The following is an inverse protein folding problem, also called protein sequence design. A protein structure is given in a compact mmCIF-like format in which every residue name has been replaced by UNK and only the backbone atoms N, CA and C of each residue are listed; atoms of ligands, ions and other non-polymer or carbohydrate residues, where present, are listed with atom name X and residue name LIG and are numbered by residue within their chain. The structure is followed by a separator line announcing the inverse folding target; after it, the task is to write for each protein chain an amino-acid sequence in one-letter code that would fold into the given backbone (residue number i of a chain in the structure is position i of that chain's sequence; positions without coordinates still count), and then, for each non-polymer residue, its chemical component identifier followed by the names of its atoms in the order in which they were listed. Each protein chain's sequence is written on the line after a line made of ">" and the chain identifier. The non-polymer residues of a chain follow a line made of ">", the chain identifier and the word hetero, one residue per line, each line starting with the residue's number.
data_IF_619064187727
#
_entry.id   IF_619064187727
#
_cell.length_a   1.000
_cell.length_b   1.000
_cell.length_c   1.000
_cell.angle_alpha   90.00
_cell.angle_beta   90.00
_cell.angle_gamma   90.00
#
_symmetry.space_group_name_H-M   'P 1'
#
loop_
_entity.id
_entity.type
_entity.pdbx_description
1 polymer ?
#
# COMPACT_ATOMS: atom_id res chain seq x y z
N UNK A 1 -33.30 -1.52 19.85
CA UNK A 1 -31.82 -1.11 19.48
C UNK A 1 -32.07 0.49 19.01
N UNK A 2 -31.48 1.35 19.70
CA UNK A 2 -31.73 3.03 19.88
C UNK A 2 -30.31 3.21 18.61
N UNK A 3 -30.82 4.49 17.87
CA UNK A 3 -30.29 5.02 16.98
C UNK A 3 -28.96 4.91 16.99
N UNK A 4 -28.31 5.49 18.31
CA UNK A 4 -26.95 5.19 18.37
C UNK A 4 -26.01 4.09 18.63
N UNK A 5 -27.27 3.22 19.11
CA UNK A 5 -26.32 1.62 19.16
C UNK A 5 -26.08 1.01 17.81
N UNK A 6 -26.61 1.48 16.70
CA UNK A 6 -26.78 1.23 15.54
C UNK A 6 -25.79 2.04 14.81
N UNK A 7 -25.31 3.28 15.12
CA UNK A 7 -24.28 4.15 14.72
C UNK A 7 -22.87 3.76 15.05
N UNK A 8 -22.78 3.36 16.34
CA UNK A 8 -21.56 2.96 17.32
C UNK A 8 -21.00 1.03 16.18
N UNK A 9 -22.46 0.46 16.22
CA UNK A 9 -22.04 -0.96 15.68
C UNK A 9 -21.65 -0.32 14.18
N UNK A 10 -21.96 0.10 13.12
CA UNK A 10 -21.56 0.66 12.29
C UNK A 10 -20.64 1.17 11.84
N UNK A 11 -19.86 2.06 13.06
CA UNK A 11 -18.50 2.38 12.85
C UNK A 11 -17.82 1.75 13.78
N UNK A 12 -18.02 0.45 13.97
CA UNK A 12 -17.01 -0.59 14.44
C UNK A 12 -16.94 -1.24 13.25
N UNK A 13 -17.60 -2.01 12.65
CA UNK A 13 -17.88 -3.13 11.65
C UNK A 13 -17.29 -2.60 10.26
N UNK A 14 -17.51 -1.61 10.17
CA UNK A 14 -16.57 -0.70 8.68
C UNK A 14 -15.31 -0.78 8.58
N UNK A 15 -14.16 -0.87 9.82
CA UNK A 15 -13.14 -0.78 9.72
C UNK A 15 -12.54 -2.55 9.73
N UNK A 16 -13.08 -2.85 10.29
CA UNK A 16 -13.18 -4.25 10.24
C UNK A 16 -13.62 -4.98 9.03
N UNK A 17 -14.04 -4.97 8.29
CA UNK A 17 -14.36 -5.22 7.06
C UNK A 17 -13.52 -4.65 5.91
N UNK A 18 -13.38 -3.72 6.37
CA UNK A 18 -11.64 -3.24 5.20
C UNK A 18 -10.65 -3.70 5.90
N UNK A 19 -10.48 -3.87 7.20
CA UNK A 19 -8.97 -4.61 7.48
C UNK A 19 -9.19 -5.92 6.71
N UNK A 20 -10.36 -6.83 7.16
CA UNK A 20 -10.48 -7.95 6.36
C UNK A 20 -10.65 -8.27 4.92
N UNK A 21 -10.35 -7.21 4.10
CA UNK A 21 -10.80 -6.89 2.45
C UNK A 21 -9.12 -6.55 2.64
N UNK A 22 -8.81 -5.46 2.92
CA UNK A 22 -6.97 -5.51 2.98
C UNK A 22 -6.25 -6.67 2.87
N UNK A 23 -6.34 -7.18 4.43
CA UNK A 23 -5.40 -8.38 4.65
C UNK A 23 -6.00 -10.08 4.08
N UNK A 24 -6.93 -9.98 3.29
CA UNK A 24 -6.98 -11.10 2.58
C UNK A 24 -6.38 -10.38 0.90
N UNK A 25 -6.20 -10.10 0.59
CA UNK A 25 -5.22 -9.74 -0.91
C UNK A 25 -3.76 -9.68 -0.70
N UNK A 26 -3.08 -10.33 0.37
CA UNK A 26 -1.79 -10.34 0.29
C UNK A 26 -1.05 -12.04 -0.45
N UNK A 27 -2.32 -12.81 -0.47
CA UNK A 27 -1.72 -13.91 -0.49
C UNK A 27 -1.16 -14.26 -2.25
N UNK A 28 -1.24 -13.42 -3.04
CA UNK A 28 -0.83 -13.34 -4.17
C UNK A 28 0.67 -13.08 -4.48
N UNK A 29 1.01 -12.43 -3.71
CA UNK A 29 2.72 -12.34 -3.71
C UNK A 29 3.04 -13.61 -3.62
N UNK A 30 3.16 -14.45 -4.76
CA UNK A 30 3.75 -15.51 -4.74
C UNK A 30 5.27 -15.45 -4.98
N UNK A 31 6.20 -15.70 -4.71
CA UNK A 31 7.43 -16.52 -4.27
C UNK A 31 7.33 -17.16 -4.87
N UNK A 32 8.22 -16.79 -6.21
CA UNK A 32 8.62 -17.72 -7.75
C UNK A 32 9.87 -17.74 -7.14
N UNK A 33 9.72 -19.18 -6.39
CA UNK A 33 10.52 -19.84 -6.06
C UNK A 33 11.01 -20.61 -7.89
N UNK A 34 11.65 -20.06 -8.62
CA UNK A 34 11.80 -21.02 -10.04
C UNK A 34 12.85 -22.27 -9.18
N UNK A 35 11.86 -23.83 -9.16
CA UNK A 35 12.66 -24.44 -9.37
C UNK A 35 13.59 -24.57 -10.71
N UNK A 36 14.78 -24.65 -10.42
CA UNK A 36 15.60 -25.23 -11.73
C UNK A 36 15.13 -26.47 -12.24
N UNK A 37 15.16 -26.48 -13.25
CA UNK A 37 15.85 -27.53 -14.00
C UNK A 37 17.03 -27.53 -15.02
N UNK A 38 18.03 -28.22 -14.49
CA UNK A 38 19.20 -28.35 -15.49
C UNK A 38 20.12 -27.31 -16.05
N UNK A 39 21.46 -27.29 -15.19
CA UNK A 39 22.18 -26.79 -16.19
C UNK A 39 23.11 -26.19 -16.92
N UNK A 40 22.80 -25.04 -17.21
CA UNK A 40 23.45 -24.24 -18.15
C UNK A 40 24.56 -23.37 -17.20
N UNK A 41 25.75 -23.49 -17.66
CA UNK A 41 26.64 -22.56 -16.92
C UNK A 41 26.74 -21.34 -17.29
N UNK A 42 25.91 -20.30 -16.95
CA UNK A 42 25.25 -19.06 -16.91
C UNK A 42 26.83 -18.19 -16.26
N UNK A 43 27.26 -17.57 -16.60
CA UNK A 43 28.35 -16.81 -16.15
C UNK A 43 27.84 -16.21 -15.00
N UNK A 44 28.67 -16.60 -13.94
CA UNK A 44 28.32 -16.20 -12.44
C UNK A 44 28.23 -14.46 -11.96
N UNK A 45 28.71 -13.58 -13.15
CA UNK A 45 28.04 -12.73 -13.62
C UNK A 45 26.44 -12.03 -13.82
N UNK A 46 25.88 -13.35 -14.87
CA UNK A 46 24.70 -13.18 -14.71
C UNK A 46 23.43 -13.43 -13.38
N UNK A 47 23.88 -14.57 -12.91
CA UNK A 47 23.37 -14.83 -11.64
C UNK A 47 23.61 -14.06 -10.76
N UNK A 48 24.89 -13.03 -10.25
CA UNK A 48 24.98 -12.40 -9.59
C UNK A 48 23.76 -11.11 -9.88
N UNK A 49 23.92 -10.44 -11.21
CA UNK A 49 22.94 -9.76 -11.55
C UNK A 49 21.36 -9.60 -11.60
N UNK A 50 21.18 -10.87 -11.70
CA UNK A 50 19.53 -11.57 -11.35
C UNK A 50 19.10 -11.12 -9.26
N UNK A 51 20.03 -11.80 -9.21
CA UNK A 51 20.12 -11.42 -7.96
C UNK A 51 19.86 -10.62 -6.79
N UNK A 52 20.74 -9.42 -7.24
CA UNK A 52 21.04 -8.23 -6.82
C UNK A 52 19.89 -7.47 -6.97
N UNK A 53 19.24 -7.35 -9.02
CA UNK A 53 18.07 -7.15 -8.91
C UNK A 53 16.48 -7.29 -8.14
N UNK A 54 16.69 -8.54 -8.06
CA UNK A 54 15.80 -9.15 -7.05
C UNK A 54 15.48 -8.70 -5.65
N UNK A 55 16.84 -8.40 -5.20
CA UNK A 55 17.13 -7.70 -3.68
C UNK A 55 16.71 -6.56 -3.88
N UNK A 56 17.25 -5.91 -4.98
CA UNK A 56 16.71 -4.49 -5.20
C UNK A 56 14.96 -3.69 -4.97
N UNK A 57 14.16 -4.75 -6.10
CA UNK A 57 12.94 -5.19 -6.53
C UNK A 57 12.21 -5.32 -4.85
N UNK A 58 12.38 -6.21 -4.37
CA UNK A 58 12.02 -6.81 -3.00
C UNK A 58 12.06 -5.35 -1.91
N UNK A 59 12.76 -4.61 -1.88
CA UNK A 59 13.38 -3.30 -0.82
C UNK A 59 12.43 -2.11 -1.64
N UNK A 60 12.66 -1.83 -2.67
CA UNK A 60 11.61 -0.99 -2.78
C UNK A 60 10.24 -1.20 -2.97
N UNK A 61 9.49 -2.56 -3.44
CA UNK A 61 8.39 -3.13 -3.57
C UNK A 61 7.86 -2.65 -1.75
N UNK A 62 8.38 -3.08 -0.51
CA UNK A 62 8.31 -2.89 0.82
C UNK A 62 8.33 -1.22 1.29
N UNK A 63 8.92 -0.43 0.63
CA UNK A 63 8.79 0.72 1.28
C UNK A 63 7.54 1.40 0.35
N UNK A 64 7.72 1.20 -0.84
CA UNK A 64 6.17 1.22 -1.86
C UNK A 64 4.27 0.84 -1.08
N UNK A 65 4.82 -0.53 -0.82
CA UNK A 65 3.52 -0.94 0.38
C UNK A 65 3.60 -0.17 1.49
N UNK A 66 4.49 0.33 2.21
CA UNK A 66 4.45 1.21 3.35
C UNK A 66 4.25 2.71 3.09
N UNK A 67 4.55 3.30 2.14
CA UNK A 67 3.96 4.54 1.74
C UNK A 67 2.64 4.66 1.23
N UNK A 68 2.37 3.31 0.83
CA UNK A 68 0.66 3.31 0.58
C UNK A 68 -0.56 2.94 2.25
N UNK A 69 0.00 2.50 3.08
CA UNK A 69 -0.32 2.42 4.05
C UNK A 69 -0.42 3.32 5.34
N UNK A 70 0.47 4.23 5.16
CA UNK A 70 0.52 5.53 5.17
C UNK A 70 -0.50 6.65 4.49
N UNK A 71 -0.47 6.36 3.67
CA UNK A 71 -1.45 7.00 2.44
C UNK A 71 -3.08 6.47 3.07
N UNK A 72 -3.27 5.21 3.63
CA UNK A 72 -4.17 5.04 3.78
C UNK A 72 -4.52 5.45 5.63
N UNK A 73 -3.93 5.22 6.43
CA UNK A 73 -4.08 6.04 7.74
C UNK A 73 -4.37 7.35 7.91
N UNK A 74 -3.59 8.38 7.09
CA UNK A 74 -3.61 9.39 6.76
C UNK A 74 -5.37 9.66 6.15
N UNK A 75 -5.74 9.04 5.47
CA UNK A 75 -6.78 9.58 4.39
C UNK A 75 -8.34 9.53 5.52
N UNK A 76 -7.99 8.26 6.50
CA UNK A 76 -8.99 7.81 7.43
C UNK A 76 -8.61 8.94 8.50
N UNK A 77 -7.57 9.36 9.26
CA UNK A 77 -7.46 10.76 9.98
C UNK A 77 -7.88 11.88 9.52
N UNK A 78 -7.79 12.34 8.21
CA UNK A 78 -7.94 13.32 7.53
C UNK A 78 -9.80 13.64 7.00
N UNK A 79 -10.33 12.20 6.80
CA UNK A 79 -11.85 11.72 7.49
C UNK A 79 -12.42 12.42 8.80
N UNK A 80 -11.96 11.62 9.76
CA UNK A 80 -12.26 11.75 11.18
C UNK A 80 -12.33 13.22 11.19
N UNK A 81 -11.06 13.86 11.05
CA UNK A 81 -10.70 16.06 11.54
C UNK A 81 -11.95 16.13 10.29
N UNK A 82 -11.95 16.16 9.21
CA UNK A 82 -13.72 16.74 8.31
C UNK A 82 -14.58 16.72 9.09
N UNK A 83 -14.70 15.29 9.37
CA UNK A 83 -16.23 14.58 9.88
C UNK A 83 -16.51 15.71 11.66
N UNK A 84 -15.12 16.56 12.46
CA UNK A 84 -15.23 16.79 13.50
C UNK A 84 -15.38 18.36 13.54
N UNK A 85 -14.89 18.96 12.19
CA UNK A 85 -14.27 20.23 12.42
C UNK A 85 -15.48 21.37 12.78
N UNK A 86 -16.81 20.62 12.52
CA UNK A 86 -18.04 21.11 12.92
C UNK A 86 -18.27 22.79 12.80
N UNK A 87 -17.58 23.41 11.90
CA UNK A 87 -17.23 24.77 11.43
C UNK A 87 -16.31 25.46 12.09
N UNK A 88 -15.29 24.70 12.12
CA UNK A 88 -13.98 25.48 13.08
C UNK A 88 -13.26 25.15 11.63
N UNK A 89 -12.93 26.35 10.84
CA UNK A 89 -12.19 26.36 9.87
C UNK A 89 -10.70 25.56 9.56
N UNK A 90 -10.44 26.18 11.01
CA UNK A 90 -8.83 25.93 11.21
C UNK A 90 -8.50 24.00 11.50
N UNK A 91 -9.58 23.41 11.82
CA UNK A 91 -9.55 21.58 12.05
C UNK A 91 -9.99 21.21 10.36
N UNK A 92 -10.86 22.15 9.86
CA UNK A 92 -11.15 21.57 8.23
C UNK A 92 -10.01 22.15 7.34
N UNK A 93 -9.28 23.52 7.62
CA UNK A 93 -7.92 23.51 6.69
C UNK A 93 -7.18 22.40 6.79
N UNK A 94 -6.83 21.78 8.11
CA UNK A 94 -5.68 20.72 8.46
C UNK A 94 -6.12 19.12 8.05
N UNK A 95 -7.80 18.88 8.36
CA UNK A 95 -8.15 17.91 7.65
C UNK A 95 -7.60 17.72 6.09
N UNK A 96 -8.02 18.73 5.23
CA UNK A 96 -8.22 19.22 3.74
C UNK A 96 -6.46 18.82 3.58
N UNK A 97 -5.73 19.18 4.42
CA UNK A 97 -4.16 19.36 4.21
C UNK A 97 -3.32 17.93 4.24
N UNK A 98 -4.30 17.75 5.41
CA UNK A 98 -3.87 15.87 5.58
C UNK A 98 -4.39 14.81 4.33
N UNK A 99 -5.25 15.26 4.01
CA UNK A 99 -5.87 14.25 2.99
C UNK A 99 -5.40 14.58 1.61
N UNK A 100 -5.02 15.88 0.95
CA UNK A 100 -4.07 16.03 0.11
C UNK A 100 -3.04 15.45 0.31
N UNK A 101 -2.34 15.46 1.52
CA UNK A 101 -1.08 14.69 1.47
C UNK A 101 -1.01 12.99 1.32
N UNK A 102 -2.16 12.74 1.76
CA UNK A 102 -2.27 11.08 1.88
C UNK A 102 -3.01 10.84 0.23
N UNK A 103 -3.38 11.71 -0.33
CA UNK A 103 -3.96 11.33 -1.50
C UNK A 103 -2.82 11.40 -2.83
N UNK A 104 -1.81 12.29 -2.36
CA UNK A 104 -0.32 11.92 -3.25
C UNK A 104 0.29 11.01 -2.87
N UNK A 105 0.39 10.84 -2.05
CA UNK A 105 1.10 9.31 -0.76
C UNK A 105 0.60 8.32 -1.81
N UNK A 106 -0.58 8.31 -1.88
CA UNK A 106 -1.61 7.15 -2.74
C UNK A 106 -0.58 7.14 -3.64
N UNK A 107 -1.26 7.71 -4.59
CA UNK A 107 -0.81 8.38 -6.00
C UNK A 107 0.20 7.90 -6.01
N UNK A 108 1.26 8.41 -5.74
CA UNK A 108 3.24 8.07 -6.11
C UNK A 108 3.12 6.35 -5.54
N UNK A 109 2.53 5.66 -4.20
CA UNK A 109 2.58 4.35 -4.12
C UNK A 109 2.54 3.59 -5.31
N UNK A 110 1.51 3.54 -6.21
CA UNK A 110 0.44 3.62 -7.41
C UNK A 110 1.51 3.48 -8.43
N UNK A 111 1.54 3.80 -8.62
CA UNK A 111 2.84 4.50 -9.68
C UNK A 111 4.37 4.18 -9.46
N UNK A 112 4.55 3.76 -7.95
CA UNK A 112 5.74 3.47 -8.02
C UNK A 112 5.95 1.97 -8.00
N UNK A 113 4.58 1.42 -7.91
CA UNK A 113 4.66 0.15 -7.43
C UNK A 113 4.21 -0.51 -9.40
N UNK A 114 3.65 0.30 -10.56
CA UNK A 114 3.40 0.43 -11.50
C UNK A 114 5.22 -0.09 -12.08
N UNK A 115 5.61 1.41 -11.93
CA UNK A 115 7.08 1.47 -12.64
C UNK A 115 8.28 0.15 -12.50
N UNK A 116 7.98 -0.22 -11.13
CA UNK A 116 8.91 -1.16 -10.63
C UNK A 116 8.49 -2.79 -10.99
N UNK A 117 7.07 -3.03 -11.67
CA UNK A 117 6.99 -4.34 -12.18
C UNK A 117 6.91 -3.78 -13.78
N UNK A 118 6.93 -2.89 -14.38
CA UNK A 118 7.22 -2.50 -15.60
C UNK A 118 8.57 -3.11 -15.88
N UNK A 119 9.55 -2.56 -14.84
CA UNK A 119 11.00 -2.29 -14.68
C UNK A 119 11.44 -4.11 -15.04
N UNK A 120 10.53 -4.55 -14.03
CA UNK A 120 11.09 -6.62 -14.07
C UNK A 120 10.94 -6.88 -14.88
N UNK A 121 9.68 -6.45 -15.73
CA UNK A 121 9.34 -7.39 -16.83
C UNK A 121 10.20 -6.99 -18.01
N UNK A 122 10.58 -5.59 -18.32
CA UNK A 122 11.73 -5.59 -19.18
C UNK A 122 13.19 -5.96 -18.76
N UNK A 123 13.66 -6.27 -17.74
CA UNK A 123 14.84 -7.30 -17.62
C UNK A 123 14.85 -8.04 -17.16
N UNK A 124 14.32 -8.50 -16.99
CA UNK A 124 13.81 -9.76 -16.66
C UNK A 124 12.83 -10.90 -18.14
#
# INVERSE_FOLDING_TARGET
>A
MTLIQKKLLFSLLTPTYLFIFFFSFPTNAQFIVEEEPTTEVGSESAIKTVSTFNQVYSIITFFMALLFLISLIGLITASIKLFIAGGSEKVLEEGRTILIYSLVAFVLSIFGYIMINLFKHVII
#
